data_IF_014217302458
#
_entry.id   IF_014217302458
#
_cell.length_a   1.000
_cell.length_b   1.000
_cell.length_c   1.000
_cell.angle_alpha   90.00
_cell.angle_beta   90.00
_cell.angle_gamma   90.00
#
_symmetry.space_group_name_H-M   'P 1'
#
loop_
_entity.id
_entity.type
_entity.pdbx_description
1 polymer ?
#
# COMPACT_ATOMS: atom_id res chain seq x y z
N UNK A 1 6.90 5.70 -33.09
CA UNK A 1 6.63 7.13 -32.59
C UNK A 1 7.75 6.91 -31.28
N UNK A 2 8.05 8.11 -31.03
CA UNK A 2 8.39 8.42 -30.05
C UNK A 2 6.98 9.21 -28.79
N UNK A 3 7.08 8.31 -27.82
CA UNK A 3 5.98 9.24 -27.30
C UNK A 3 6.91 10.87 -26.36
N UNK A 4 5.82 11.53 -25.77
CA UNK A 4 6.64 12.43 -25.22
C UNK A 4 6.70 12.52 -23.77
N UNK A 5 7.99 11.93 -23.61
CA UNK A 5 8.88 12.82 -22.32
C UNK A 5 8.21 13.86 -21.89
N UNK A 6 6.95 13.92 -20.93
CA UNK A 6 7.14 14.90 -20.51
C UNK A 6 8.24 15.19 -19.41
N UNK A 7 9.20 16.17 -19.79
CA UNK A 7 10.58 16.40 -18.75
C UNK A 7 9.79 17.52 -17.68
N UNK A 8 9.12 17.55 -17.05
CA UNK A 8 8.49 18.13 -16.21
C UNK A 8 9.89 18.98 -15.39
N UNK A 9 10.26 20.32 -15.90
CA UNK A 9 11.06 20.79 -15.16
C UNK A 9 10.80 21.39 -13.93
N UNK A 10 11.77 20.85 -13.08
CA UNK A 10 11.61 21.16 -11.70
C UNK A 10 11.22 19.77 -10.91
N UNK A 11 11.23 18.25 -11.43
CA UNK A 11 10.64 17.38 -10.54
C UNK A 11 11.67 16.51 -11.04
N UNK A 12 11.78 15.26 -9.70
CA UNK A 12 12.29 14.46 -9.98
C UNK A 12 11.54 12.88 -9.86
N UNK A 13 11.81 11.61 -11.01
CA UNK A 13 11.28 10.45 -10.75
C UNK A 13 11.54 9.78 -10.00
N UNK A 14 11.29 9.52 -8.65
CA UNK A 14 11.90 8.63 -7.58
C UNK A 14 10.26 7.30 -7.42
N UNK A 15 10.82 6.26 -7.83
CA UNK A 15 9.82 4.83 -7.35
C UNK A 15 8.60 4.88 -7.86
N UNK A 16 8.65 5.44 -9.56
CA UNK A 16 7.48 5.81 -10.24
C UNK A 16 7.17 6.93 -10.29
N UNK A 17 7.25 7.67 -9.43
CA UNK A 17 6.41 8.75 -9.04
C UNK A 17 6.98 10.37 -9.50
N UNK A 18 6.87 11.42 -10.06
CA UNK A 18 7.12 12.99 -10.10
C UNK A 18 7.04 13.39 -8.62
N UNK A 19 7.84 13.71 -8.33
CA UNK A 19 8.25 14.11 -6.89
C UNK A 19 8.99 15.68 -7.67
N UNK A 20 8.46 16.73 -6.91
CA UNK A 20 8.80 18.21 -7.12
C UNK A 20 10.01 18.46 -6.70
N UNK A 21 10.84 18.65 -7.05
CA UNK A 21 12.30 19.36 -6.55
C UNK A 21 12.45 19.81 -5.72
N UNK A 22 11.60 20.72 -4.84
CA UNK A 22 11.96 21.69 -3.25
C UNK A 22 10.86 20.40 -2.05
N UNK A 23 10.56 19.50 -2.76
CA UNK A 23 9.95 18.50 -1.86
C UNK A 23 10.71 17.39 -2.09
N UNK A 24 11.64 17.04 -2.91
CA UNK A 24 12.70 15.70 -2.68
C UNK A 24 13.17 15.26 -1.52
N UNK A 25 13.72 16.05 -0.69
CA UNK A 25 14.71 16.10 0.28
C UNK A 25 14.01 15.44 1.08
N UNK A 26 12.64 15.88 1.42
CA UNK A 26 11.83 15.67 3.00
C UNK A 26 11.40 14.42 2.76
N UNK A 27 11.04 13.84 1.07
CA UNK A 27 9.95 13.21 0.86
C UNK A 27 11.00 11.77 0.67
N UNK A 28 12.13 12.10 0.31
CA UNK A 28 13.36 10.76 0.05
C UNK A 28 13.28 10.04 1.68
N UNK A 29 13.81 11.43 2.42
CA UNK A 29 13.75 11.07 3.97
C UNK A 29 12.48 10.32 4.41
N UNK A 30 11.14 10.34 4.32
CA UNK A 30 10.23 9.78 5.23
C UNK A 30 9.61 8.46 4.32
N UNK A 31 10.13 8.48 2.97
CA UNK A 31 10.30 7.23 2.12
C UNK A 31 10.97 6.36 2.26
N UNK A 32 12.24 6.60 2.66
CA UNK A 32 13.02 5.56 3.58
C UNK A 32 12.81 5.22 4.82
N UNK A 33 12.11 6.37 5.60
CA UNK A 33 11.55 5.97 7.02
C UNK A 33 10.64 4.70 7.04
N UNK A 34 9.59 4.63 5.95
CA UNK A 34 8.47 4.06 6.33
C UNK A 34 9.44 2.97 5.31
N UNK A 35 10.44 2.81 4.48
CA UNK A 35 11.09 1.37 4.26
C UNK A 35 11.42 0.72 5.28
N UNK A 36 12.31 1.46 6.00
CA UNK A 36 13.05 0.61 7.09
C UNK A 36 12.01 0.52 7.91
N UNK A 37 10.86 0.82 8.33
CA UNK A 37 9.89 0.56 9.05
C UNK A 37 8.82 -0.26 8.64
N UNK A 38 8.50 -0.64 7.80
CA UNK A 38 8.16 -1.68 7.69
C UNK A 38 8.69 -3.09 7.17
N UNK A 39 9.99 -2.95 6.33
CA UNK A 39 11.04 -4.08 6.78
C UNK A 39 11.47 -4.74 7.79
N UNK A 40 11.77 -3.64 8.40
CA UNK A 40 12.10 -4.27 10.26
C UNK A 40 10.75 -4.87 10.77
N UNK A 41 9.17 -4.88 10.69
CA UNK A 41 8.42 -4.74 11.46
C UNK A 41 7.76 -6.32 10.34
N UNK A 42 8.28 -6.32 8.85
CA UNK A 42 7.39 -7.50 8.44
C UNK A 42 8.45 -8.67 8.42
N UNK A 43 9.93 -8.59 8.68
CA UNK A 43 10.53 -9.48 9.18
C UNK A 43 10.73 -9.72 10.52
N UNK A 44 9.73 -9.57 11.14
CA UNK A 44 9.70 -10.20 12.48
C UNK A 44 8.09 -11.23 12.48
N UNK A 45 7.68 -10.92 11.10
CA UNK A 45 6.17 -11.78 11.41
C UNK A 45 6.20 -12.53 9.96
N UNK A 46 7.15 -12.39 8.94
CA UNK A 46 7.01 -13.42 7.79
C UNK A 46 8.21 -13.78 7.67
N UNK A 47 8.51 -15.16 7.11
CA UNK A 47 9.50 -15.49 6.71
C UNK A 47 10.15 -15.09 5.42
N UNK A 48 9.62 -14.75 4.35
CA UNK A 48 9.73 -13.73 3.10
C UNK A 48 9.62 -12.44 3.15
N UNK A 49 10.26 -11.28 3.19
CA UNK A 49 10.82 -9.99 2.82
C UNK A 49 11.35 -9.47 1.88
N UNK A 50 10.20 -8.86 0.58
CA UNK A 50 10.91 -8.77 -0.41
C UNK A 50 10.76 -7.25 -1.05
N UNK A 51 11.96 -5.95 -1.22
CA UNK A 51 11.68 -4.98 -1.54
C UNK A 51 11.73 -5.07 -3.22
N UNK A 52 11.21 -4.58 -3.67
CA UNK A 52 11.02 -4.95 -5.61
C UNK A 52 10.72 -3.37 -6.22
N UNK A 53 10.91 -3.80 -7.40
CA UNK A 53 9.95 -2.31 -8.47
C UNK A 53 10.64 -1.03 -8.32
N UNK A 54 12.18 -1.43 -7.91
CA UNK A 54 12.99 -0.73 -8.38
C UNK A 54 13.43 0.53 -9.17
N UNK A 55 13.11 1.92 -9.72
CA UNK A 55 13.11 1.98 -11.21
C UNK A 55 12.03 1.49 -12.40
N UNK A 56 11.33 1.02 -11.63
CA UNK A 56 9.74 -0.06 -12.39
C UNK A 56 9.05 1.18 -12.75
N UNK A 57 8.00 1.35 -13.61
CA UNK A 57 7.22 2.60 -14.17
C UNK A 57 5.48 1.77 -12.73
N UNK A 58 5.79 1.19 -12.44
CA UNK A 58 4.74 0.39 -11.13
C UNK A 58 5.18 0.93 -9.99
N UNK A 59 6.27 1.45 -9.98
CA UNK A 59 6.69 1.87 -8.70
C UNK A 59 7.67 0.80 -7.63
N UNK A 60 8.32 1.31 -6.89
CA UNK A 60 9.31 0.82 -5.63
C UNK A 60 8.02 0.21 -4.94
N UNK A 61 8.06 -0.85 -4.28
CA UNK A 61 7.04 -2.17 -3.56
C UNK A 61 7.80 -2.72 -2.39
N UNK A 62 7.16 -3.36 -1.11
CA UNK A 62 7.69 -4.15 -0.06
C UNK A 62 6.56 -5.08 -0.18
N UNK A 63 7.05 -6.36 -0.31
CA UNK A 63 5.85 -7.57 -0.05
C UNK A 63 6.58 -8.58 0.93
N UNK A 64 5.76 -9.27 1.51
CA UNK A 64 5.94 -10.13 2.67
C UNK A 64 4.70 -11.01 2.67
N UNK A 65 5.54 -12.39 2.37
CA UNK A 65 4.38 -13.49 3.16
C UNK A 65 5.47 -14.89 3.60
N UNK A 66 4.38 -15.83 4.23
CA UNK A 66 4.75 -16.60 4.65
C UNK A 66 5.37 -18.18 4.31
N UNK A 67 4.69 -17.86 2.58
CA UNK A 67 4.97 -18.98 1.78
C UNK A 67 5.97 -18.43 0.78
N UNK A 68 6.25 -19.21 -0.49
CA UNK A 68 7.47 -18.43 -1.65
C UNK A 68 6.87 -17.89 -2.40
N UNK A 69 5.62 -18.07 -2.84
CA UNK A 69 3.99 -16.95 -3.73
C UNK A 69 3.80 -15.97 -3.05
N UNK A 70 3.86 -14.77 -3.45
CA UNK A 70 2.97 -13.57 -3.27
C UNK A 70 1.94 -13.45 -2.94
N UNK A 71 1.34 -14.54 -3.51
CA UNK A 71 -0.27 -15.26 -3.15
C UNK A 71 -0.71 -16.08 -2.02
N UNK A 72 0.20 -16.29 -1.35
CA UNK A 72 0.13 -17.82 -0.19
C UNK A 72 -0.60 -16.58 1.01
N UNK A 73 -1.65 -17.15 1.72
CA UNK A 73 -2.17 -16.52 2.94
C UNK A 73 -1.53 -15.29 3.49
N UNK A 74 -2.05 -14.21 3.66
CA UNK A 74 -1.59 -13.51 4.83
C UNK A 74 -0.67 -12.94 3.87
N UNK A 75 -0.03 -12.40 2.84
CA UNK A 75 1.01 -11.70 2.54
C UNK A 75 0.09 -10.09 2.26
N UNK A 76 1.43 -9.13 2.35
CA UNK A 76 1.70 -8.09 2.62
C UNK A 76 2.13 -7.20 1.53
N UNK A 77 1.85 -6.40 0.55
CA UNK A 77 2.16 -6.07 -0.90
C UNK A 77 1.65 -4.27 -0.53
N UNK A 78 2.66 -3.26 -0.62
CA UNK A 78 2.64 -2.21 0.18
C UNK A 78 3.36 -1.28 -1.43
N UNK A 79 2.89 -0.52 -1.91
CA UNK A 79 4.05 0.63 -2.78
C UNK A 79 4.40 1.87 -2.40
N UNK A 80 5.47 2.35 -2.15
CA UNK A 80 6.21 3.42 -1.65
C UNK A 80 5.64 4.69 -2.41
N UNK A 81 4.80 4.76 -2.98
CA UNK A 81 3.71 6.21 -3.66
C UNK A 81 3.69 7.34 -2.49
N UNK A 82 3.29 8.41 -3.39
CA UNK A 82 3.73 9.48 -2.03
C UNK A 82 1.81 9.30 -1.31
N UNK A 83 0.89 8.35 -1.95
CA UNK A 83 -0.15 8.78 -0.76
C UNK A 83 0.48 7.91 0.58
N UNK A 84 0.68 6.99 0.16
CA UNK A 84 1.50 6.06 1.30
C UNK A 84 2.40 6.09 2.08
N UNK A 85 3.05 6.98 1.39
CA UNK A 85 4.18 8.10 2.29
C UNK A 85 3.83 8.69 3.55
N UNK A 86 2.63 9.58 3.09
CA UNK A 86 1.52 10.74 3.93
C UNK A 86 1.33 9.66 4.59
N UNK A 87 0.28 9.10 4.06
CA UNK A 87 -0.51 8.15 5.33
C UNK A 87 0.47 7.33 6.03
N UNK A 88 1.88 7.02 5.88
CA UNK A 88 2.62 6.74 7.11
C UNK A 88 2.96 7.85 8.05
N UNK A 89 3.36 8.52 7.23
CA UNK A 89 3.49 10.38 8.23
C UNK A 89 2.75 10.51 9.37
N UNK A 90 1.43 10.37 8.61
CA UNK A 90 0.26 11.44 9.53
C UNK A 90 -0.15 10.12 10.76
N UNK A 91 0.59 9.06 10.81
CA UNK A 91 0.22 8.44 12.41
C UNK A 91 1.15 8.38 13.21
N UNK A 92 0.85 9.45 14.37
CA UNK A 92 1.47 9.78 15.90
C UNK A 92 2.46 8.70 16.14
N UNK A 93 1.64 7.28 15.97
CA UNK A 93 2.37 5.80 16.63
C UNK A 93 2.21 5.26 15.34
N UNK A 94 3.38 4.47 15.03
CA UNK A 94 3.64 4.13 13.68
C UNK A 94 2.99 2.86 13.62
N UNK A 95 3.16 2.13 14.96
CA UNK A 95 2.44 0.80 15.30
C UNK A 95 0.97 0.56 14.96
N UNK A 96 0.19 1.47 15.08
CA UNK A 96 -1.14 2.00 14.56
C UNK A 96 -1.33 1.69 12.79
N UNK A 97 -0.45 2.37 12.56
CA UNK A 97 -0.24 2.26 10.63
C UNK A 97 -0.31 0.40 10.45
N UNK A 98 0.86 0.20 10.73
CA UNK A 98 0.76 -1.21 10.74
C UNK A 98 0.13 -2.18 11.34
N UNK A 99 -0.63 -2.05 12.71
CA UNK A 99 -1.81 -2.35 12.79
C UNK A 99 -2.89 -2.26 11.60
N UNK A 100 -3.13 -1.48 10.98
CA UNK A 100 -4.04 -1.06 9.66
C UNK A 100 -3.78 -1.70 8.88
N UNK A 101 -2.34 -1.65 8.51
CA UNK A 101 -1.69 -2.54 7.06
C UNK A 101 -2.31 -3.90 7.36
N UNK A 102 -1.87 -4.88 8.32
CA UNK A 102 -2.27 -5.48 8.50
C UNK A 102 -3.67 -6.20 8.23
N UNK A 103 -4.50 -5.38 9.10
CA UNK A 103 -5.98 -5.60 8.57
C UNK A 103 -6.57 -5.42 7.47
N UNK A 104 -5.86 -4.60 6.86
CA UNK A 104 -6.58 -4.20 5.05
C UNK A 104 -6.28 -5.32 4.40
N UNK A 105 -4.95 -5.67 4.87
CA UNK A 105 -4.22 -6.90 3.70
C UNK A 105 -5.51 -8.19 4.00
N UNK A 106 -5.41 -8.91 5.71
CA UNK A 106 -6.28 -9.89 6.15
C UNK A 106 -7.68 -9.01 5.55
N UNK A 107 -8.23 -8.77 5.62
CA UNK A 107 -9.64 -8.40 4.77
C UNK A 107 -9.54 -8.72 3.85
N UNK A 108 -9.07 -8.06 2.69
CA UNK A 108 -8.78 -7.95 1.44
C UNK A 108 -9.04 -9.12 0.88
N UNK A 109 -8.20 -10.11 1.74
CA UNK A 109 -7.75 -11.86 1.36
C UNK A 109 -9.09 -12.34 1.95
N UNK A 110 -9.23 -12.32 3.18
CA UNK A 110 -10.81 -13.10 3.33
C UNK A 110 -12.17 -12.66 2.90
N UNK A 111 -12.17 -11.33 2.23
CA UNK A 111 -13.33 -11.24 1.16
C UNK A 111 -13.39 -11.86 -0.42
N UNK A 112 -12.01 -11.83 -0.82
CA UNK A 112 -11.97 -12.26 -2.40
C UNK A 112 -12.11 -14.12 -1.71
N UNK A 113 -11.62 -14.83 -0.68
CA UNK A 113 -11.46 -16.14 -0.34
C UNK A 113 -13.30 -16.67 -0.73
N UNK A 114 -14.16 -15.71 -0.50
CA UNK A 114 -15.57 -15.89 -0.76
C UNK A 114 -16.05 -16.23 -2.00
N UNK A 115 -16.24 -17.38 -1.96
CA UNK A 115 -16.72 -18.08 -3.89
C UNK A 115 -17.35 -17.41 -4.42
N UNK A 116 -18.35 -16.87 -3.50
CA UNK A 116 -19.58 -15.86 -4.40
C UNK A 116 -19.45 -14.51 -4.57
N UNK A 117 -18.20 -14.02 -4.60
CA UNK A 117 -17.35 -12.70 -4.60
C UNK A 117 -16.64 -12.74 -5.91
N UNK A 118 -15.98 -14.16 -6.44
CA UNK A 118 -15.34 -14.07 -7.22
C UNK A 118 -15.82 -13.69 -8.93
N UNK A 119 -17.63 -13.67 -9.07
CA UNK A 119 -18.01 -13.32 -10.35
C UNK A 119 -18.50 -11.89 -9.62
N UNK A 120 -18.04 -10.97 -10.22
CA UNK A 120 -18.43 -9.44 -10.71
C UNK A 120 -17.68 -8.24 -11.65
N UNK A 121 -17.57 -9.07 -12.90
CA UNK A 121 -16.57 -7.92 -13.41
C UNK A 121 -17.78 -6.47 -13.84
N UNK A 122 -17.50 -5.54 -13.16
CA UNK A 122 -17.88 -4.05 -13.73
C UNK A 122 -18.70 -3.51 -12.21
N UNK A 123 -18.51 -2.57 -11.85
CA UNK A 123 -18.90 -1.72 -10.77
C UNK A 123 -19.52 -2.21 -9.47
N UNK A 124 -20.41 -2.95 -9.61
CA UNK A 124 -21.06 -3.64 -8.12
C UNK A 124 -20.33 -3.76 -6.93
N UNK A 125 -19.12 -4.77 -7.28
CA UNK A 125 -18.20 -5.49 -6.68
C UNK A 125 -17.26 -4.51 -6.08
N UNK A 126 -17.02 -3.24 -6.36
CA UNK A 126 -16.31 -1.76 -5.62
C UNK A 126 -17.55 -1.56 -4.46
N UNK A 127 -18.59 -1.32 -4.99
CA UNK A 127 -18.94 -0.93 -3.76
C UNK A 127 -19.59 -1.47 -2.96
N UNK A 128 -19.68 -2.70 -3.12
CA UNK A 128 -20.04 -3.88 -1.64
C UNK A 128 -18.44 -4.68 -1.36
N UNK A 129 -17.41 -4.33 -1.92
CA UNK A 129 -15.86 -4.10 -0.66
C UNK A 129 -15.84 -3.11 0.02
N UNK A 130 -15.98 -1.77 -0.65
CA UNK A 130 -15.80 -0.76 0.60
C UNK A 130 -17.25 -0.62 1.52
N UNK A 131 -18.27 -1.02 1.13
CA UNK A 131 -19.18 -1.26 2.49
C UNK A 131 -18.62 -2.34 3.31
N UNK A 132 -18.33 -3.01 3.02
CA UNK A 132 -17.76 -4.33 3.82
C UNK A 132 -16.48 -3.82 5.11
N UNK A 133 -15.64 -3.53 3.91
CA UNK A 133 -14.20 -2.95 4.54
C UNK A 133 -14.26 -1.77 5.62
N UNK A 134 -15.30 -1.19 5.44
CA UNK A 134 -15.55 0.52 5.76
C UNK A 134 -16.48 0.04 7.52
N UNK A 135 -17.30 -1.00 7.27
CA UNK A 135 -17.83 -1.65 8.39
C UNK A 135 -17.09 -2.40 9.23
N UNK A 136 -16.30 -3.40 8.64
CA UNK A 136 -15.23 -3.84 9.21
C UNK A 136 -13.71 -2.91 10.36
N UNK A 137 -13.85 -2.29 9.08
CA UNK A 137 -12.52 -1.23 10.04
C UNK A 137 -13.42 -0.07 11.44
N UNK A 138 -14.80 0.26 11.09
CA UNK A 138 -15.40 0.58 12.45
C UNK A 138 -15.68 -0.50 13.71
N UNK A 139 -15.33 -1.54 13.21
CA UNK A 139 -15.74 -2.43 14.12
C UNK A 139 -14.24 -3.02 14.82
N UNK A 140 -13.49 -2.85 14.22
CA UNK A 140 -12.21 -3.06 14.65
C UNK A 140 -11.42 -2.14 15.62
N UNK A 141 -11.50 -0.96 15.03
CA UNK A 141 -10.78 0.05 15.17
C UNK A 141 -11.80 1.16 16.18
N UNK A 142 -12.97 0.85 16.00
CA UNK A 142 -13.72 2.05 16.82
C UNK A 142 -13.94 3.52 16.37
N UNK A 143 -13.66 3.24 15.11
CA UNK A 143 -13.62 4.87 14.46
C UNK A 143 -14.00 4.61 12.59
N UNK A 144 -14.78 5.93 12.59
CA UNK A 144 -15.45 6.05 11.10
C UNK A 144 -13.59 5.59 10.13
N UNK A 145 -14.46 4.65 9.18
CA UNK A 145 -13.41 4.59 7.53
C UNK A 145 -12.87 5.77 7.32
N UNK A 146 -11.75 6.16 7.34
CA UNK A 146 -11.02 7.38 6.87
C UNK A 146 -10.73 7.49 5.08
N UNK A 147 -11.09 6.53 4.55
CA UNK A 147 -10.97 6.60 3.17
C UNK A 147 -12.00 6.73 1.97
N UNK A 148 -11.89 7.87 1.52
CA UNK A 148 -13.16 8.22 0.79
C UNK A 148 -13.24 7.09 -0.43
N UNK A 149 -14.66 6.90 -0.89
CA UNK A 149 -14.94 6.13 -2.07
C UNK A 149 -14.22 6.86 -3.10
N UNK A 150 -13.43 5.96 -4.26
CA UNK A 150 -12.57 5.96 -5.29
C UNK A 150 -13.57 6.14 -6.37
#
# INVERSE_FOLDING_TARGET
>A
MREYEQVYEGAKNIGGWLIPDEEVEEYTAKRQALIDYLYSELKQRYTNVYIGGKGSEDGDYISASEGKKARDMGSVFVHFDPVEVDKFCGFEDKKEYLKELLFFNQKEYDYYQDDQKLDLEGQDALDDWQAFISKEYELEFKKEYPYPRL
#
